data_IF_207745862168
#
_entry.id   IF_207745862168
#
_cell.length_a   1.000
_cell.length_b   1.000
_cell.length_c   1.000
_cell.angle_alpha   90.00
_cell.angle_beta   90.00
_cell.angle_gamma   90.00
#
_symmetry.space_group_name_H-M   'P 1'
#
loop_
_entity.id
_entity.type
_entity.pdbx_description
1 polymer ?
#
# COMPACT_ATOMS: atom_id res chain seq x y z
N UNK A 1 -23.50 32.31 24.32
CA UNK A 1 -24.57 32.34 23.16
C UNK A 1 -23.48 31.68 22.29
N UNK A 2 -23.10 32.90 21.17
CA UNK A 2 -22.14 32.77 20.46
C UNK A 2 -21.17 31.88 20.46
N UNK A 3 -20.32 31.99 21.63
CA UNK A 3 -18.93 31.13 22.41
C UNK A 3 -19.33 29.66 22.09
N UNK A 4 -20.44 29.58 22.69
CA UNK A 4 -21.34 28.20 23.54
C UNK A 4 -21.88 27.21 21.67
N UNK A 5 -22.52 27.87 20.88
CA UNK A 5 -22.81 27.61 19.81
C UNK A 5 -21.87 27.35 18.71
N UNK A 6 -20.46 28.14 18.77
CA UNK A 6 -19.16 28.17 18.56
C UNK A 6 -18.57 26.37 18.62
N UNK A 7 -18.75 26.20 20.03
CA UNK A 7 -18.04 24.88 20.53
C UNK A 7 -18.45 24.05 20.77
N UNK A 8 -20.29 24.06 20.36
CA UNK A 8 -20.86 22.83 19.90
C UNK A 8 -20.91 22.64 18.74
N UNK A 9 -20.67 23.57 17.57
CA UNK A 9 -20.26 23.04 16.44
C UNK A 9 -19.19 22.51 16.36
N UNK A 10 -18.06 22.94 17.04
CA UNK A 10 -16.81 21.95 17.52
C UNK A 10 -16.75 20.62 17.02
N UNK A 11 -17.68 20.36 18.39
CA UNK A 11 -17.38 19.30 18.90
C UNK A 11 -18.26 18.30 17.89
N UNK A 12 -19.92 18.54 17.40
CA UNK A 12 -20.35 17.72 16.74
C UNK A 12 -19.15 17.50 15.33
N UNK A 13 -18.76 18.53 14.70
CA UNK A 13 -17.81 18.51 13.46
C UNK A 13 -16.86 17.71 13.96
N UNK A 14 -16.24 17.63 15.35
CA UNK A 14 -15.39 16.35 15.53
C UNK A 14 -15.44 15.18 16.17
N UNK A 15 -16.85 14.60 16.25
CA UNK A 15 -17.50 13.56 16.35
C UNK A 15 -18.14 12.92 15.07
N UNK A 16 -18.45 13.78 14.01
CA UNK A 16 -18.82 13.20 12.64
C UNK A 16 -17.51 12.72 11.83
N UNK A 17 -16.41 13.89 12.07
CA UNK A 17 -14.77 13.27 11.40
C UNK A 17 -14.66 12.22 11.62
N UNK A 18 -14.67 11.73 13.09
CA UNK A 18 -14.37 10.12 13.10
C UNK A 18 -15.43 9.34 13.07
N UNK A 19 -16.62 9.44 12.39
CA UNK A 19 -17.36 8.12 11.71
C UNK A 19 -16.66 7.76 10.62
N UNK A 20 -16.96 5.94 10.92
CA UNK A 20 -16.27 5.45 8.98
C UNK A 20 -17.27 5.81 7.98
N UNK A 21 -17.03 5.68 7.01
CA UNK A 21 -18.31 5.21 5.77
C UNK A 21 -19.10 4.11 6.27
N UNK A 22 -19.87 3.95 5.59
CA UNK A 22 -21.39 2.98 5.71
C UNK A 22 -20.69 1.98 4.69
N UNK A 23 -20.67 0.96 5.03
CA UNK A 23 -20.43 -0.34 4.38
C UNK A 23 -21.72 -0.15 3.28
N UNK A 24 -21.44 -0.74 2.23
CA UNK A 24 -22.83 -1.70 1.37
C UNK A 24 -23.10 -2.67 1.70
N UNK A 25 -24.28 -3.13 0.87
CA UNK A 25 -25.36 -4.34 1.52
C UNK A 25 -24.92 -5.33 1.42
N UNK A 26 -23.88 -5.85 0.10
CA UNK A 26 -23.05 -6.79 -0.30
C UNK A 26 -21.58 -6.77 0.24
N UNK A 27 -21.43 -5.89 1.66
CA UNK A 27 -20.07 -6.62 2.45
C UNK A 27 -20.79 -7.55 3.76
N UNK A 28 -19.46 -8.20 3.55
CA UNK A 28 -19.86 -9.45 4.48
C UNK A 28 -19.43 -8.72 5.77
N UNK A 29 -19.77 -9.17 6.92
CA UNK A 29 -19.70 -8.47 8.20
C UNK A 29 -18.40 -9.21 8.87
N UNK A 30 -17.67 -8.52 9.74
CA UNK A 30 -16.68 -9.79 10.66
C UNK A 30 -15.81 -8.86 9.84
N UNK A 31 -14.22 -9.63 10.66
CA UNK A 31 -13.56 -9.87 10.27
C UNK A 31 -12.84 -10.15 8.81
N UNK A 32 -11.60 -10.04 8.77
CA UNK A 32 -10.24 -10.61 7.23
C UNK A 32 -10.85 -12.04 7.28
N UNK A 33 -11.29 -13.02 8.43
CA UNK A 33 -10.93 -14.30 8.54
C UNK A 33 -12.75 -14.73 7.15
N UNK A 34 -13.55 -14.03 7.44
CA UNK A 34 -15.23 -13.86 6.85
C UNK A 34 -14.94 -13.09 5.43
N UNK A 35 -13.91 -13.09 4.53
CA UNK A 35 -13.65 -12.15 3.47
C UNK A 35 -13.83 -13.81 2.23
N UNK A 36 -14.60 -13.13 1.77
CA UNK A 36 -14.95 -14.75 0.48
C UNK A 36 -14.16 -13.98 -0.64
N UNK A 37 -14.13 -15.43 -1.38
CA UNK A 37 -13.08 -15.22 -2.80
C UNK A 37 -13.87 -15.20 -3.98
N UNK A 38 -13.89 -14.01 -4.10
CA UNK A 38 -14.62 -13.73 -5.66
C UNK A 38 -14.22 -14.63 -6.91
N UNK A 39 -12.94 -14.72 -7.14
CA UNK A 39 -12.18 -15.04 -8.26
C UNK A 39 -10.66 -15.76 -8.18
N UNK A 40 -10.45 -16.68 -8.38
CA UNK A 40 -9.17 -17.43 -8.83
C UNK A 40 -8.80 -17.11 -10.14
N UNK A 41 -7.13 -16.87 -10.62
CA UNK A 41 -6.95 -16.73 -11.76
C UNK A 41 -5.36 -17.77 -12.06
N UNK A 42 -5.50 -18.46 -12.75
CA UNK A 42 -4.13 -19.39 -12.51
C UNK A 42 -4.06 -20.72 -11.60
N UNK A 43 -3.26 -21.01 -11.38
CA UNK A 43 -2.51 -22.42 -10.46
C UNK A 43 -1.55 -22.14 -9.37
N UNK A 44 -1.70 -22.28 -8.56
CA UNK A 44 -0.29 -22.24 -7.61
C UNK A 44 1.05 -23.23 -7.97
N UNK A 45 1.92 -22.69 -7.86
CA UNK A 45 3.02 -23.31 -8.65
C UNK A 45 3.04 -24.59 -7.62
N UNK A 46 3.46 -25.44 -8.09
CA UNK A 46 4.60 -26.58 -7.27
C UNK A 46 5.79 -26.61 -7.26
N UNK A 47 6.42 -26.78 -6.34
CA UNK A 47 7.95 -27.12 -6.45
C UNK A 47 8.37 -28.84 -5.75
N UNK A 48 9.39 -28.98 -6.59
CA UNK A 48 10.10 -30.26 -6.43
C UNK A 48 11.39 -29.94 -5.43
N UNK A 49 11.18 -28.63 -4.51
CA UNK A 49 12.32 -28.35 -4.17
C UNK A 49 11.95 -27.60 -3.04
N UNK A 50 12.78 -27.48 -1.62
CA UNK A 50 12.11 -26.57 -0.70
C UNK A 50 12.12 -24.69 -1.19
N UNK A 51 11.05 -24.69 -0.94
CA UNK A 51 10.71 -23.01 -1.18
C UNK A 51 11.70 -22.43 -0.26
N UNK A 52 12.22 -20.98 -0.73
CA UNK A 52 12.88 -20.08 0.14
C UNK A 52 11.73 -18.60 0.00
N UNK A 53 11.71 -17.86 0.71
CA UNK A 53 10.89 -16.43 0.99
C UNK A 53 11.69 -15.59 0.27
N UNK A 54 10.73 -14.51 0.14
CA UNK A 54 11.50 -13.53 -1.02
C UNK A 54 12.47 -12.87 -0.40
N UNK A 55 12.72 -12.79 0.94
CA UNK A 55 13.78 -12.38 1.53
C UNK A 55 15.28 -13.05 1.97
N UNK A 56 15.23 -14.06 1.76
CA UNK A 56 16.00 -15.48 1.96
C UNK A 56 16.64 -15.35 0.16
N UNK A 57 15.57 -15.47 -1.03
CA UNK A 57 16.01 -15.37 -1.79
C UNK A 57 16.92 -14.23 -2.88
N UNK A 58 16.12 -12.75 -2.07
CA UNK A 58 16.53 -11.64 -2.86
C UNK A 58 17.80 -11.52 -1.94
N UNK A 59 18.29 -11.61 -1.19
CA UNK A 59 19.42 -11.75 -0.24
C UNK A 59 20.58 -12.49 -0.93
N UNK A 60 20.10 -13.76 -1.10
CA UNK A 60 21.18 -14.68 -2.00
C UNK A 60 21.51 -14.27 -3.71
N UNK A 61 20.56 -13.88 -4.06
CA UNK A 61 20.98 -13.07 -5.24
C UNK A 61 21.57 -11.93 -5.37
N UNK A 62 22.19 -11.12 -4.26
CA UNK A 62 22.32 -9.68 -4.10
C UNK A 62 21.31 -8.74 -4.29
N UNK A 63 20.19 -8.48 -4.36
CA UNK A 63 19.18 -8.10 -5.33
C UNK A 63 18.79 -7.18 -3.75
N UNK A 64 19.13 -7.47 -2.43
CA UNK A 64 18.51 -6.64 -1.41
C UNK A 64 20.03 -6.75 -0.37
N UNK A 65 19.69 -5.17 -0.10
CA UNK A 65 21.18 -4.75 1.03
C UNK A 65 20.21 -4.20 2.23
N UNK A 66 19.62 -5.12 3.14
CA UNK A 66 18.61 -4.83 4.21
C UNK A 66 19.95 -4.20 5.56
N UNK A 67 21.60 -3.93 5.41
CA UNK A 67 22.29 -3.52 6.21
C UNK A 67 22.20 -2.32 5.88
N UNK A 68 22.82 -2.05 4.96
CA UNK A 68 22.56 -0.29 4.31
C UNK A 68 21.24 0.06 4.43
N UNK A 69 20.18 -0.61 4.23
CA UNK A 69 19.25 0.14 4.60
C UNK A 69 19.10 1.05 5.68
N UNK A 70 18.85 -0.05 6.63
CA UNK A 70 18.93 -0.22 8.16
C UNK A 70 19.71 0.79 8.82
N UNK A 71 21.02 1.19 8.56
CA UNK A 71 22.03 2.25 8.22
C UNK A 71 21.32 4.02 8.27
N UNK A 72 20.95 3.70 6.95
CA UNK A 72 20.89 5.07 6.24
C UNK A 72 19.33 5.14 6.57
N UNK A 73 18.23 4.68 6.94
CA UNK A 73 16.53 4.72 7.73
C UNK A 73 15.99 4.27 8.67
N UNK A 74 16.76 3.33 9.40
CA UNK A 74 16.57 2.44 10.43
C UNK A 74 15.80 1.44 9.91
N UNK A 75 14.94 0.64 10.98
CA UNK A 75 13.98 -0.54 10.43
C UNK A 75 13.37 -0.88 9.54
N UNK A 76 12.87 -1.82 8.90
CA UNK A 76 11.99 -2.37 8.45
C UNK A 76 12.64 -1.52 6.62
N UNK A 77 13.20 -1.04 6.03
CA UNK A 77 13.90 -0.38 4.80
C UNK A 77 14.69 -1.56 4.21
N UNK A 78 14.58 -1.70 3.07
CA UNK A 78 15.44 -2.51 2.50
C UNK A 78 16.15 -1.56 0.52
N UNK A 79 17.38 -1.65 0.53
CA UNK A 79 18.31 -1.42 -0.59
C UNK A 79 17.74 -2.42 -2.03
N UNK A 80 17.62 -1.62 -2.78
CA UNK A 80 17.38 -3.40 -3.78
C UNK A 80 18.86 -2.42 -4.63
N UNK A 81 19.38 -3.59 -5.36
CA UNK A 81 20.45 -3.51 -6.07
C UNK A 81 20.49 -4.61 -7.45
N UNK A 82 20.93 -4.28 -8.39
CA UNK A 82 21.61 -4.96 -9.88
C UNK A 82 20.29 -5.48 -10.27
N UNK A 83 20.04 -6.71 -10.50
CA UNK A 83 18.63 -6.48 -10.86
C UNK A 83 17.36 -6.70 -10.14
N UNK A 84 17.46 -6.47 -8.90
CA UNK A 84 16.54 -5.95 -7.96
C UNK A 84 15.95 -4.19 -8.12
N UNK A 85 16.91 -3.11 -8.21
CA UNK A 85 16.15 -2.16 -9.10
C UNK A 85 15.80 -2.24 -10.24
N UNK A 86 16.37 -3.12 -10.99
CA UNK A 86 15.98 -3.04 -12.16
C UNK A 86 14.68 -3.63 -12.59
N UNK A 87 14.52 -4.42 -11.69
CA UNK A 87 12.67 -5.12 -11.47
C UNK A 87 12.09 -4.47 -10.84
N UNK A 88 12.36 -3.49 -9.91
CA UNK A 88 11.25 -2.40 -9.67
C UNK A 88 11.17 -1.24 -10.74
N UNK A 89 12.17 -0.87 -11.73
CA UNK A 89 11.92 -0.01 -12.44
C UNK A 89 11.13 -0.67 -13.63
N UNK A 90 11.30 -1.33 -14.14
CA UNK A 90 10.29 -2.59 -14.91
C UNK A 90 9.11 -2.35 -14.51
N UNK A 91 8.83 -2.86 -13.08
CA UNK A 91 6.97 -3.09 -12.74
C UNK A 91 6.58 -1.55 -12.50
N UNK A 92 7.16 -0.84 -11.83
CA UNK A 92 6.55 0.09 -12.26
C UNK A 92 6.59 0.91 -13.22
N UNK A 93 7.63 1.25 -14.33
CA UNK A 93 6.90 1.35 -16.11
C UNK A 93 6.02 0.79 -16.61
N UNK A 94 5.81 -0.90 -16.09
CA UNK A 94 5.09 -1.67 -16.87
C UNK A 94 3.45 -1.14 -16.27
N UNK A 95 2.90 -1.15 -15.12
CA UNK A 95 2.11 -0.07 -15.16
C UNK A 95 1.76 1.34 -15.25
N UNK A 96 2.61 2.24 -15.63
CA UNK A 96 2.21 3.36 -15.71
C UNK A 96 1.83 3.28 -17.23
N UNK A 97 2.75 2.16 -18.20
CA UNK A 97 2.10 1.83 -19.73
C UNK A 97 0.82 0.79 -19.80
N UNK A 98 0.51 0.64 -18.45
CA UNK A 98 -1.27 -0.15 -18.74
C UNK A 98 -2.28 1.25 -18.51
N UNK A 99 -1.79 1.62 -17.20
CA UNK A 99 -2.65 2.61 -17.31
C UNK A 99 -2.57 4.12 -18.10
N UNK A 100 -1.53 4.06 -19.20
CA UNK A 100 -1.52 5.03 -20.07
C UNK A 100 -2.64 4.32 -21.19
N UNK A 101 -2.62 3.49 -21.62
CA UNK A 101 -3.46 2.51 -22.37
C UNK A 101 -5.10 2.21 -22.16
N UNK A 102 -5.33 2.33 -20.73
CA UNK A 102 -6.64 2.60 -20.51
C UNK A 102 -7.23 4.04 -20.38
N UNK A 103 -6.36 4.73 -20.93
CA UNK A 103 -6.56 6.49 -20.99
C UNK A 103 -6.51 7.15 -18.97
N UNK A 104 -6.06 6.35 -18.35
CA UNK A 104 -5.49 7.50 -16.86
C UNK A 104 -4.86 8.78 -17.47
N UNK A 105 -4.92 9.27 -16.54
CA UNK A 105 -4.08 10.63 -16.09
C UNK A 105 -2.68 10.32 -15.29
N UNK A 106 -1.56 10.33 -15.76
CA UNK A 106 -0.26 10.34 -14.97
C UNK A 106 -0.33 11.71 -14.19
N UNK A 107 -0.60 11.53 -12.85
CA UNK A 107 0.21 12.80 -12.08
C UNK A 107 0.80 12.30 -11.34
N UNK A 108 1.82 13.71 -10.50
CA UNK A 108 2.70 13.43 -9.90
C UNK A 108 2.55 14.54 -8.67
N UNK A 109 1.68 13.81 -7.35
CA UNK A 109 1.22 14.97 -6.48
C UNK A 109 2.42 15.25 -5.73
N UNK A 110 2.57 16.06 -4.76
CA UNK A 110 3.42 16.74 -3.49
C UNK A 110 4.02 15.68 -2.47
N UNK A 111 4.79 15.06 -2.17
CA UNK A 111 5.35 13.99 -1.32
C UNK A 111 4.45 14.39 -0.15
N UNK A 112 5.14 15.76 0.64
CA UNK A 112 3.96 16.07 1.96
C UNK A 112 2.90 17.01 1.49
N UNK A 113 1.84 17.03 2.32
CA UNK A 113 0.90 17.73 2.57
C UNK A 113 0.90 18.06 3.61
N UNK A 114 -0.31 19.49 3.53
CA UNK A 114 -1.35 19.99 5.08
C UNK A 114 -1.89 19.10 5.78
N UNK A 115 -1.95 19.56 7.40
CA UNK A 115 -3.10 18.58 7.58
C UNK A 115 -4.38 18.88 7.05
N UNK A 116 -4.53 19.78 6.80
CA UNK A 116 -6.49 19.56 5.89
C UNK A 116 -5.99 18.81 4.54
N UNK A 117 -5.28 18.27 4.31
CA UNK A 117 -5.21 17.51 3.27
C UNK A 117 -6.01 15.84 3.66
N UNK A 118 -5.25 15.75 5.09
CA UNK A 118 -5.79 14.02 5.30
C UNK A 118 -7.12 13.94 5.89
#
# INVERSE_FOLDING_TARGET
MEVELKNAEAELKAKMEVLPNIPEEDVVAGGKENNEVIKMVGEKPTFDFPIKDHVELGKNLGMFDFETASKISGTNFAMYRGMGARLEWALVNFFISEHNKSGYEMVIPPNLVIEQSA
#
